data_IF_115678900813
#
_entry.id   IF_115678900813
#
_cell.length_a   1.000
_cell.length_b   1.000
_cell.length_c   1.000
_cell.angle_alpha   90.00
_cell.angle_beta   90.00
_cell.angle_gamma   90.00
#
_symmetry.space_group_name_H-M   'P 1'
#
loop_
_entity.id
_entity.type
_entity.pdbx_description
1 polymer ?
#
# COMPACT_ATOMS: atom_id res chain seq x y z
N UNK A 1 3.78 12.39 -12.40
CA UNK A 1 2.94 11.79 -10.32
C UNK A 1 1.82 11.16 -11.56
N UNK A 2 1.89 10.36 -10.87
CA UNK A 2 0.07 9.37 -11.04
C UNK A 2 -0.82 9.17 -9.85
N UNK A 3 -1.70 9.58 -9.78
CA UNK A 3 -2.65 9.26 -8.50
C UNK A 3 -3.92 8.09 -8.79
N UNK A 4 -4.04 7.50 -7.68
CA UNK A 4 -4.30 6.00 -8.10
C UNK A 4 -5.53 5.50 -6.94
N UNK A 5 -5.20 6.28 -5.17
CA UNK A 5 -6.52 5.98 -4.46
C UNK A 5 -6.94 7.03 -4.19
N UNK A 6 -7.96 6.99 -3.26
CA UNK A 6 -8.38 8.40 -2.24
C UNK A 6 -9.42 7.41 -0.73
N UNK A 7 -8.75 8.36 0.26
CA UNK A 7 -9.63 7.67 1.59
C UNK A 7 -10.07 9.37 2.18
N UNK A 8 -11.52 9.16 2.98
CA UNK A 8 -11.34 10.41 3.56
C UNK A 8 -11.60 9.74 5.23
N UNK A 9 -11.33 10.69 6.06
CA UNK A 9 -11.34 10.52 7.54
C UNK A 9 -12.63 11.35 8.05
N UNK A 10 -13.93 10.47 8.46
CA UNK A 10 -15.23 10.82 8.46
C UNK A 10 -14.95 11.30 9.59
N UNK A 11 -14.29 11.16 10.54
CA UNK A 11 -13.99 11.80 12.25
C UNK A 11 -14.19 13.51 11.91
N UNK A 12 -12.62 13.59 11.00
CA UNK A 12 -12.00 15.35 10.81
C UNK A 12 -12.96 15.69 9.69
N UNK A 13 -12.68 14.86 8.51
CA UNK A 13 -13.74 15.73 7.13
C UNK A 13 -12.39 15.77 6.09
N UNK A 14 -11.00 15.28 6.66
CA UNK A 14 -9.52 15.61 6.01
C UNK A 14 -9.73 14.16 5.34
N UNK A 15 -8.80 14.39 4.14
CA UNK A 15 -8.63 13.24 3.30
C UNK A 15 -7.28 13.03 2.42
N UNK A 16 -6.96 11.69 2.12
CA UNK A 16 -5.21 11.43 1.59
C UNK A 16 -5.64 10.67 0.25
N UNK A 17 -5.04 11.64 -0.64
CA UNK A 17 -4.75 11.07 -1.62
C UNK A 17 -3.44 10.36 -1.91
N UNK A 18 -3.25 8.76 -2.45
CA UNK A 18 -2.18 7.99 -2.74
C UNK A 18 -1.91 7.45 -4.32
N UNK A 19 -0.54 7.46 -4.56
CA UNK A 19 -0.39 7.07 -6.00
C UNK A 19 1.11 6.77 -6.02
N UNK A 20 1.70 6.73 -7.15
CA UNK A 20 3.09 6.56 -7.44
C UNK A 20 4.15 7.82 -8.40
N UNK A 21 4.89 7.87 -8.15
CA UNK A 21 5.74 8.74 -9.10
C UNK A 21 6.91 7.63 -9.83
N UNK A 22 7.71 7.66 -11.10
CA UNK A 22 8.58 7.13 -11.43
C UNK A 22 9.86 8.24 -11.22
N UNK A 23 10.87 7.49 -10.50
CA UNK A 23 12.44 8.06 -9.65
C UNK A 23 13.35 7.25 -10.57
N UNK A 24 14.15 7.83 -10.92
CA UNK A 24 15.34 7.46 -11.55
C UNK A 24 16.38 7.82 -10.47
N UNK A 25 16.79 6.63 -9.89
CA UNK A 25 18.10 6.47 -8.94
C UNK A 25 19.44 5.57 -9.63
N UNK A 26 20.85 5.89 -8.95
CA UNK A 26 21.45 5.55 -9.72
C UNK A 26 21.94 4.15 -9.92
N UNK A 27 21.40 3.75 -11.13
CA UNK A 27 21.22 2.20 -11.64
C UNK A 27 19.97 1.63 -11.64
N UNK A 28 19.31 1.68 -11.02
CA UNK A 28 17.93 1.61 -11.30
C UNK A 28 16.50 2.54 -11.27
N UNK A 29 15.31 2.32 -12.04
CA UNK A 29 14.39 3.12 -12.29
C UNK A 29 13.27 2.60 -11.62
N UNK A 30 12.62 3.33 -10.64
CA UNK A 30 11.80 2.78 -9.57
C UNK A 30 10.28 3.51 -9.63
N UNK A 31 9.32 3.04 -9.30
CA UNK A 31 8.39 3.69 -8.90
C UNK A 31 8.29 3.99 -7.02
N UNK A 32 8.09 5.10 -6.86
CA UNK A 32 7.78 5.68 -5.38
C UNK A 32 6.31 6.07 -5.46
N UNK A 33 5.93 5.27 -4.06
CA UNK A 33 4.72 5.69 -3.51
C UNK A 33 4.74 6.92 -2.94
N UNK A 34 3.92 7.55 -2.77
CA UNK A 34 3.60 9.10 -2.10
C UNK A 34 2.02 8.83 -1.77
N UNK A 35 2.06 9.75 -0.83
CA UNK A 35 0.83 10.42 -0.13
C UNK A 35 0.44 11.74 -0.12
N UNK A 36 -1.03 12.34 -0.26
CA UNK A 36 -1.03 13.95 -0.15
C UNK A 36 -1.98 13.56 1.54
N UNK A 37 -1.55 14.48 2.64
CA UNK A 37 -2.61 14.69 3.02
C UNK A 37 -3.49 16.38 3.11
N UNK A 38 -5.22 15.93 3.39
CA UNK A 38 -5.56 17.52 2.90
C UNK A 38 -6.58 17.21 4.09
N UNK A 39 -6.78 18.59 4.52
CA UNK A 39 -7.76 19.49 5.12
C UNK A 39 -8.62 19.20 5.25
N UNK A 40 -9.79 19.45 6.00
CA UNK A 40 -10.63 19.56 5.91
C UNK A 40 -11.59 20.83 4.88
N UNK A 41 -10.60 21.66 4.84
CA UNK A 41 -10.99 22.90 4.04
C UNK A 41 -10.09 22.87 2.76
N UNK A 42 -9.90 21.43 2.73
CA UNK A 42 -9.33 21.76 1.08
C UNK A 42 -7.81 22.30 0.66
N UNK A 43 -7.04 22.62 2.20
CA UNK A 43 -5.56 23.14 1.80
C UNK A 43 -4.62 21.62 2.45
N UNK A 44 -3.43 21.74 1.89
CA UNK A 44 -2.54 20.60 2.57
C UNK A 44 -3.01 20.60 3.85
N UNK A 45 -2.45 19.91 4.74
CA UNK A 45 -2.40 19.25 6.01
C UNK A 45 -0.49 19.19 6.33
N UNK A 46 -0.52 20.71 6.80
CA UNK A 46 0.86 21.10 6.36
C UNK A 46 1.22 20.31 8.73
N UNK A 47 0.66 19.41 9.42
CA UNK A 47 1.19 18.66 9.79
C UNK A 47 1.63 17.37 9.57
N UNK A 48 1.45 16.73 8.33
CA UNK A 48 1.74 15.81 8.02
C UNK A 48 3.42 15.93 7.06
N UNK A 49 4.10 15.45 7.37
CA UNK A 49 5.45 15.09 6.99
C UNK A 49 5.88 17.04 6.90
N UNK A 50 5.24 17.74 7.01
CA UNK A 50 5.50 19.32 6.93
C UNK A 50 4.97 20.03 6.03
N UNK A 51 4.58 19.84 4.74
CA UNK A 51 4.00 20.11 3.62
C UNK A 51 2.82 19.30 3.06
N UNK A 52 2.37 18.46 3.78
CA UNK A 52 0.75 17.64 3.51
C UNK A 52 1.33 16.40 2.37
N UNK A 53 2.67 16.34 2.31
CA UNK A 53 3.11 15.06 0.86
C UNK A 53 4.25 14.62 1.58
N UNK A 54 4.06 13.41 1.45
CA UNK A 54 5.42 12.36 1.48
C UNK A 54 5.37 11.50 0.63
N UNK A 55 6.71 11.32 0.30
CA UNK A 55 7.18 9.90 -0.64
C UNK A 55 7.88 9.24 -0.42
N UNK A 56 7.56 8.36 -0.06
CA UNK A 56 8.50 7.21 0.43
C UNK A 56 10.08 6.47 -0.15
N UNK A 57 10.87 7.19 -0.40
CA UNK A 57 12.27 6.55 -0.59
C UNK A 57 13.14 6.22 0.35
N UNK A 58 13.05 6.15 1.69
CA UNK A 58 13.99 5.60 3.05
C UNK A 58 12.79 5.19 3.72
N UNK A 59 12.98 3.67 4.41
CA UNK A 59 14.44 2.92 4.10
C UNK A 59 14.14 1.93 3.01
N UNK A 60 13.30 2.41 1.81
CA UNK A 60 12.76 1.56 0.73
C UNK A 60 13.70 1.94 -0.61
N UNK A 61 14.67 2.28 -0.83
CA UNK A 61 16.07 2.96 -1.88
C UNK A 61 16.17 1.92 -2.70
N UNK A 62 15.71 0.62 -3.03
CA UNK A 62 15.61 -0.41 -4.19
C UNK A 62 14.56 -0.85 -4.59
N UNK A 63 13.51 -0.87 -4.03
CA UNK A 63 12.07 -1.51 -4.09
C UNK A 63 10.69 -0.58 -4.57
N UNK A 64 10.27 -1.38 -5.59
CA UNK A 64 9.43 -0.96 -6.38
C UNK A 64 8.01 -0.67 -5.34
N UNK A 65 7.64 0.14 -5.04
CA UNK A 65 6.49 0.84 -3.79
C UNK A 65 5.54 1.83 -4.73
N UNK A 66 4.08 1.05 -4.47
CA UNK A 66 3.40 1.82 -5.40
C UNK A 66 1.79 1.44 -4.42
N UNK A 67 0.96 2.67 -4.43
CA UNK A 67 -0.07 2.81 -3.57
C UNK A 67 -1.19 3.10 -4.55
N UNK A 68 -2.01 2.05 -4.18
CA UNK A 68 -3.52 2.40 -4.99
C UNK A 68 -4.86 2.41 -4.05
N UNK A 69 -4.68 1.93 -2.60
CA UNK A 69 -5.95 2.19 -2.00
C UNK A 69 -4.88 2.93 -0.74
N UNK A 70 -6.31 3.47 -0.04
CA UNK A 70 -5.55 3.90 1.87
C UNK A 70 -7.12 4.11 2.37
N UNK A 71 -6.83 3.90 3.84
CA UNK A 71 -7.99 3.84 4.28
C UNK A 71 -7.09 4.83 5.57
N UNK A 72 -8.35 5.84 6.43
CA UNK A 72 -7.65 5.95 7.51
C UNK A 72 -8.44 4.93 9.06
N UNK A 73 -7.28 4.74 10.17
CA UNK A 73 -7.92 3.72 11.17
C UNK A 73 -8.64 4.84 11.81
N UNK A 74 -9.25 4.62 13.22
CA UNK A 74 -9.85 5.78 14.36
C UNK A 74 -9.07 6.42 15.02
N UNK A 75 -7.55 5.92 15.47
CA UNK A 75 -6.31 6.96 15.68
C UNK A 75 -6.21 8.25 14.62
N UNK A 76 -6.37 8.33 13.42
CA UNK A 76 -6.39 8.91 12.41
C UNK A 76 -4.83 8.52 11.42
N UNK A 77 -4.22 7.58 11.82
CA UNK A 77 -2.94 6.80 11.56
C UNK A 77 -4.07 6.50 9.76
N UNK A 78 -3.20 6.54 8.96
CA UNK A 78 -2.97 5.84 7.60
C UNK A 78 -2.84 4.68 7.00
N UNK A 79 -3.37 3.90 6.50
CA UNK A 79 -2.64 2.85 5.80
C UNK A 79 -2.57 3.13 4.45
N UNK A 80 -1.84 2.52 3.97
CA UNK A 80 -1.87 2.50 2.56
C UNK A 80 -1.51 1.03 2.11
N UNK A 81 -2.44 0.81 1.20
CA UNK A 81 -1.64 -0.28 0.61
C UNK A 81 -2.06 -0.84 -1.19
N UNK A 82 -0.96 -1.16 -2.00
CA UNK A 82 -0.70 -1.20 -3.40
C UNK A 82 0.50 -2.50 -3.25
N UNK A 83 1.48 -2.43 -3.95
CA UNK A 83 2.32 -3.50 -4.61
C UNK A 83 3.94 -2.46 -3.73
N UNK A 84 4.41 -3.73 -3.47
CA UNK A 84 5.76 -3.63 -3.20
C UNK A 84 6.56 -5.04 -3.24
N UNK A 85 7.92 -4.58 -4.63
CA UNK A 85 8.58 -5.23 -5.21
C UNK A 85 10.14 -4.99 -5.50
N UNK A 86 10.38 -5.85 -6.86
CA UNK A 86 12.26 -5.80 -7.47
C UNK A 86 11.39 -4.85 -8.26
N UNK A 87 12.70 -3.78 -8.74
CA UNK A 87 12.85 -3.22 -9.74
C UNK A 87 12.32 -3.43 -11.21
N UNK A 88 12.71 -4.67 -11.16
CA UNK A 88 12.47 -5.91 -12.50
C UNK A 88 11.55 -6.21 -12.61
N UNK A 89 10.05 -6.22 -11.71
CA UNK A 89 8.86 -6.81 -11.70
C UNK A 89 9.02 -8.15 -11.31
N UNK A 90 10.36 -8.72 -11.10
CA UNK A 90 10.43 -10.63 -11.30
C UNK A 90 9.41 -11.09 -10.06
N UNK A 91 8.83 -9.77 -8.93
CA UNK A 91 8.11 -10.14 -7.97
C UNK A 91 7.00 -9.21 -7.25
N UNK A 92 6.04 -9.19 -7.52
CA UNK A 92 5.52 -8.16 -6.83
C UNK A 92 4.20 -8.48 -5.88
N UNK A 93 4.24 -8.20 -4.32
CA UNK A 93 3.73 -8.52 -3.53
C UNK A 93 2.59 -7.63 -3.31
N UNK A 94 1.49 -8.05 -2.35
CA UNK A 94 0.92 -7.24 -1.26
C UNK A 94 1.04 -6.31 -0.46
N UNK A 95 1.28 -4.84 -0.37
CA UNK A 95 1.96 -3.96 0.30
C UNK A 95 1.06 -3.45 1.26
N UNK A 96 1.37 -3.37 2.23
CA UNK A 96 0.57 -2.74 3.43
C UNK A 96 1.39 -1.90 4.27
N UNK A 97 1.36 -0.49 4.16
CA UNK A 97 2.24 0.59 5.09
C UNK A 97 1.48 1.33 5.45
N UNK A 98 1.78 1.64 7.22
CA UNK A 98 1.26 2.39 8.20
C UNK A 98 1.96 3.84 8.65
N UNK A 99 1.03 4.44 8.58
CA UNK A 99 2.23 5.72 8.20
C UNK A 99 1.14 6.10 9.90
N UNK A 100 1.86 7.46 10.49
CA UNK A 100 1.18 8.48 11.76
C UNK A 100 0.82 9.59 10.97
N UNK A 101 -0.06 9.62 11.88
CA UNK A 101 -1.18 11.45 11.44
C UNK A 101 -0.32 12.39 11.20
N UNK A 102 1.41 12.06 11.40
CA UNK A 102 2.66 13.07 11.21
C UNK A 102 2.92 12.88 10.10
N UNK A 103 3.16 11.45 9.22
CA UNK A 103 3.24 11.24 8.32
C UNK A 103 4.81 10.72 8.09
N UNK A 104 5.09 10.15 10.03
CA UNK A 104 6.23 9.31 10.39
C UNK A 104 5.33 7.59 10.04
N UNK A 105 6.74 6.89 9.28
CA UNK A 105 6.50 5.48 9.67
C UNK A 105 5.92 5.02 11.13
N UNK A 106 4.84 3.97 11.28
CA UNK A 106 4.52 3.31 12.58
C UNK A 106 5.31 2.49 12.18
N UNK A 107 6.35 2.37 13.40
CA UNK A 107 7.49 0.90 13.85
C UNK A 107 6.64 0.02 14.49
N UNK A 108 5.64 0.33 15.44
CA UNK A 108 4.74 -0.70 16.04
C UNK A 108 3.80 -1.78 15.04
N UNK A 109 3.58 -1.20 14.33
CA UNK A 109 2.97 -2.25 12.85
C UNK A 109 4.23 -2.77 12.59
N UNK A 110 5.44 -3.08 11.95
CA UNK A 110 6.13 -3.40 10.95
C UNK A 110 7.72 -2.30 11.84
N UNK A 111 8.70 -3.22 12.06
CA UNK A 111 10.16 -1.93 11.95
C UNK A 111 10.11 -0.94 11.01
N UNK A 112 9.85 -0.84 9.64
CA UNK A 112 9.98 -0.01 9.01
C UNK A 112 8.02 0.51 8.18
N UNK A 113 7.31 0.28 9.14
CA UNK A 113 5.77 0.61 8.46
C UNK A 113 5.24 -0.78 7.93
N UNK A 114 5.99 -0.93 7.07
CA UNK A 114 5.46 -1.75 5.82
C UNK A 114 5.88 -3.63 6.40
N UNK A 115 4.38 -4.31 6.05
CA UNK A 115 4.56 -5.53 5.67
C UNK A 115 3.67 -5.70 4.56
N UNK A 116 4.20 -7.13 3.95
CA UNK A 116 3.76 -7.82 2.41
C UNK A 116 3.13 -8.93 2.30
N UNK A 117 2.53 -9.57 1.53
CA UNK A 117 2.55 -10.88 1.65
C UNK A 117 2.58 -11.07 -0.18
N UNK A 118 3.04 -12.28 -0.12
CA UNK A 118 3.07 -13.43 -1.62
C UNK A 118 2.15 -14.16 -1.26
N UNK A 119 1.16 -14.17 -2.99
CA UNK A 119 0.24 -15.33 -2.70
C UNK A 119 1.14 -16.19 -3.91
N UNK A 120 1.71 -17.62 -3.66
CA UNK A 120 2.53 -18.10 -4.43
C UNK A 120 1.62 -19.15 -4.84
N UNK A 121 2.34 -19.40 -6.68
CA UNK A 121 1.66 -20.28 -7.38
C UNK A 121 2.42 -21.47 -6.93
N UNK A 122 2.03 -23.11 -7.37
CA UNK A 122 2.38 -24.09 -7.83
C UNK A 122 3.66 -24.63 -8.23
N UNK A 123 3.96 -23.13 -9.36
CA UNK A 123 5.08 -23.44 -10.15
C UNK A 123 5.77 -22.10 -10.75
N UNK A 124 6.02 -21.47 -10.06
CA UNK A 124 7.32 -20.63 -9.55
C UNK A 124 7.74 -19.29 -10.66
N UNK A 125 6.34 -19.01 -11.18
CA UNK A 125 5.79 -17.73 -12.67
C UNK A 125 6.44 -16.87 -11.54
N UNK A 126 6.79 -15.93 -12.28
CA UNK A 126 6.82 -14.19 -11.71
C UNK A 126 5.57 -13.80 -10.93
N UNK A 127 4.85 -13.57 -10.40
CA UNK A 127 3.18 -13.13 -9.62
C UNK A 127 3.34 -11.33 -9.44
N UNK A 128 2.58 -11.42 -10.22
CA UNK A 128 2.11 -9.50 -9.90
C UNK A 128 0.78 -9.91 -8.61
N UNK A 129 1.49 -9.09 -7.35
CA UNK A 129 -0.16 -9.17 -6.79
C UNK A 129 -0.38 -8.13 -6.69
N UNK A 130 -1.81 -7.33 -6.72
CA UNK A 130 -1.77 -6.10 -6.64
C UNK A 130 -2.77 -5.53 -5.72
N UNK A 131 -2.56 -5.04 -4.93
CA UNK A 131 -4.18 -4.42 -3.68
C UNK A 131 -5.03 -3.29 -4.69
N UNK A 132 -5.83 -3.56 -5.48
CA UNK A 132 -7.02 -2.66 -5.23
C UNK A 132 -7.34 -1.47 -4.67
N UNK A 133 -8.59 -2.60 -3.54
CA UNK A 133 -9.25 -1.69 -2.60
C UNK A 133 -9.14 -2.22 -1.01
N UNK A 134 -9.28 -1.38 0.07
CA UNK A 134 -8.70 -1.99 1.36
C UNK A 134 -10.59 -1.63 2.10
N UNK A 135 -10.19 -2.44 3.18
CA UNK A 135 -11.76 -1.93 3.90
C UNK A 135 -11.24 -1.96 5.54
N UNK A 136 -11.33 -1.24 6.46
CA UNK A 136 -11.40 -1.99 7.93
C UNK A 136 -12.35 -2.59 8.77
N UNK A 137 -12.89 -3.29 9.51
CA UNK A 137 -13.60 -3.95 10.34
C UNK A 137 -12.95 -4.15 11.68
N UNK A 138 -13.09 -3.10 12.92
CA UNK A 138 -12.67 -3.25 14.11
C UNK A 138 -10.72 -3.30 14.01
N UNK A 139 -10.05 -4.40 13.96
CA UNK A 139 -8.79 -4.34 14.40
C UNK A 139 -8.23 -5.42 13.28
N UNK A 140 -9.05 -5.42 12.34
CA UNK A 140 -8.97 -6.47 11.46
C UNK A 140 -9.09 -5.31 9.52
N UNK A 141 -8.42 -5.22 9.08
CA UNK A 141 -8.03 -4.44 7.82
C UNK A 141 -8.27 -5.51 6.64
N UNK A 142 -9.39 -5.59 5.53
CA UNK A 142 -9.59 -6.19 4.28
C UNK A 142 -8.70 -5.74 3.24
N UNK A 143 -7.78 -6.41 2.47
CA UNK A 143 -7.16 -5.87 1.33
C UNK A 143 -7.80 -6.85 -0.08
N UNK A 144 -8.16 -6.30 -1.08
CA UNK A 144 -8.99 -6.98 -1.99
C UNK A 144 -8.21 -6.50 -3.28
N UNK A 145 -7.70 -7.56 -4.16
CA UNK A 145 -6.89 -7.23 -5.27
C UNK A 145 -7.18 -8.44 -6.56
N UNK A 146 -5.89 -8.26 -7.11
CA UNK A 146 -5.91 -9.22 -7.91
C UNK A 146 -4.50 -9.59 -7.82
N UNK A 147 -4.06 -10.90 -9.09
CA UNK A 147 -2.71 -11.61 -9.13
C UNK A 147 -3.33 -12.22 -10.44
N UNK A 148 -1.77 -11.28 -11.27
CA UNK A 148 -1.34 -12.09 -12.23
C UNK A 148 -0.26 -12.60 -12.75
N UNK A 149 -0.29 -13.72 -13.58
CA UNK A 149 0.57 -14.59 -13.88
C UNK A 149 1.05 -14.01 -14.85
N UNK A 150 2.29 -14.38 -15.40
CA UNK A 150 3.31 -13.84 -16.53
C UNK A 150 2.65 -14.74 -18.21
N UNK A 151 1.70 -15.64 -17.93
CA UNK A 151 0.59 -16.12 -19.05
C UNK A 151 -0.29 -15.13 -19.03
N UNK A 152 -0.88 -14.89 -20.01
CA UNK A 152 -1.41 -13.10 -20.05
C UNK A 152 -2.83 -13.76 -19.90
N UNK A 153 -3.65 -14.71 -19.55
CA UNK A 153 -4.65 -15.42 -19.77
C UNK A 153 -5.13 -15.78 -18.27
N UNK A 154 -4.45 -15.59 -17.34
CA UNK A 154 -5.21 -15.91 -16.07
C UNK A 154 -4.92 -14.65 -14.89
N UNK A 155 -5.82 -14.04 -14.86
CA UNK A 155 -5.96 -12.86 -13.43
C UNK A 155 -7.21 -13.32 -12.42
N UNK A 156 -6.15 -13.84 -11.09
CA UNK A 156 -7.11 -14.22 -10.12
C UNK A 156 -7.54 -13.25 -9.41
N UNK A 157 -8.81 -12.94 -8.43
CA UNK A 157 -8.61 -12.30 -7.45
C UNK A 157 -8.02 -12.80 -6.80
N UNK A 158 -7.77 -11.98 -5.66
CA UNK A 158 -6.83 -12.07 -4.41
C UNK A 158 -7.07 -11.10 -3.29
N UNK A 159 -7.53 -11.83 -1.83
CA UNK A 159 -8.15 -11.09 -1.09
C UNK A 159 -6.98 -11.35 0.60
N UNK A 160 -6.61 -10.64 1.02
CA UNK A 160 -5.62 -10.57 2.42
C UNK A 160 -6.53 -10.10 3.29
N UNK A 161 -6.36 -10.55 4.54
CA UNK A 161 -6.93 -9.77 5.49
C UNK A 161 -5.68 -9.56 6.45
N UNK A 162 -5.01 -8.16 7.29
CA UNK A 162 -4.60 -7.80 8.29
C UNK A 162 -5.36 -7.45 9.90
N UNK A 163 -4.49 -8.43 10.54
CA UNK A 163 -4.82 -7.74 11.98
C UNK A 163 -3.47 -7.09 12.98
N UNK A 164 -4.22 -6.34 13.23
CA UNK A 164 -3.25 -5.45 14.27
C UNK A 164 -2.41 -6.12 14.91
N UNK A 165 -2.70 -7.18 15.41
CA UNK A 165 -1.91 -8.35 16.78
C UNK A 165 -0.72 -9.23 16.63
N UNK A 166 -0.48 -8.98 15.14
CA UNK A 166 0.93 -9.72 14.33
C UNK A 166 0.43 -10.88 14.20
N UNK A 167 1.59 -11.09 12.96
CA UNK A 167 1.61 -12.01 11.97
C UNK A 167 0.14 -11.61 10.86
N UNK A 168 -0.17 -10.40 10.07
CA UNK A 168 -1.83 -10.59 8.87
C UNK A 168 -1.10 -11.90 8.62
N UNK A 169 -2.74 -12.83 8.84
CA UNK A 169 -3.34 -14.42 8.59
C UNK A 169 -4.00 -14.17 7.03
N UNK A 170 -3.44 -14.82 6.31
CA UNK A 170 -3.93 -14.68 4.56
C UNK A 170 -5.28 -15.46 4.85
N UNK A 171 -6.36 -14.71 5.21
CA UNK A 171 -7.58 -15.63 4.98
C UNK A 171 -8.46 -16.46 4.50
N UNK A 172 -8.00 -15.97 2.64
CA UNK A 172 -8.17 -16.62 1.73
C UNK A 172 -6.93 -16.47 0.60
N UNK A 173 -6.49 -17.53 -0.01
CA UNK A 173 -6.35 -17.94 -1.08
C UNK A 173 -7.05 -18.54 -2.31
N UNK A 174 -7.94 -18.21 -2.66
CA UNK A 174 -8.69 -19.06 -3.27
C UNK A 174 -9.64 -18.24 -4.71
N UNK A 175 -9.35 -18.15 -5.82
CA UNK A 175 -10.11 -17.59 -6.45
C UNK A 175 -10.15 -18.87 -8.05
N UNK A 176 -10.38 -19.71 -8.00
CA UNK A 176 -10.35 -20.48 -8.95
C UNK A 176 -11.14 -20.18 -9.83
N UNK A 177 -11.52 -20.13 -11.47
CA UNK A 177 -11.77 -20.80 -12.43
C UNK A 177 -11.65 -22.37 -11.98
#
# INVERSE_FOLDING_TARGET
MRTSGLAIDTTSGAFAVVGQNLVNLVGSTNHRGWVSKVSANGEFDDSFDGDGFKQFDAPFPATDLRFNAALFDPQGNLLLGGITGNADASLQQFALLKVLPSGALDASFAPNGLTNTTFAAASGSATLNVVSDMLADGDRTVLAGYRHFADPSDDDFAVAAWFQTSSGNVIFQNGFE
#
